data_IF_724910757296
#
_entry.id   IF_724910757296
#
_cell.length_a   1.000
_cell.length_b   1.000
_cell.length_c   1.000
_cell.angle_alpha   90.00
_cell.angle_beta   90.00
_cell.angle_gamma   90.00
#
_symmetry.space_group_name_H-M   'P 1'
#
loop_
_entity.id
_entity.type
_entity.pdbx_description
1 polymer ?
#
# COMPACT_ATOMS: atom_id res chain seq x y z
N UNK A 1 70.72 8.57 20.44
CA UNK A 1 69.70 7.88 20.21
C UNK A 1 68.54 8.95 20.81
N UNK A 2 67.30 8.69 19.96
CA UNK A 2 65.80 8.90 20.64
C UNK A 2 64.90 8.40 20.09
N UNK A 3 63.74 7.54 19.76
CA UNK A 3 62.64 7.38 18.98
C UNK A 3 61.32 8.04 19.68
N UNK A 4 61.22 8.59 18.42
CA UNK A 4 59.70 9.65 18.80
C UNK A 4 58.88 8.07 18.80
N UNK A 5 58.26 7.96 19.94
CA UNK A 5 57.34 7.00 20.63
C UNK A 5 56.04 7.84 19.75
N UNK A 6 55.17 8.03 19.16
CA UNK A 6 53.88 8.40 18.35
C UNK A 6 53.19 7.15 17.85
N UNK A 7 53.23 6.75 18.85
CA UNK A 7 51.63 5.75 18.91
C UNK A 7 51.20 5.44 20.10
N UNK A 8 51.06 6.26 20.82
CA UNK A 8 49.85 5.91 21.75
C UNK A 8 48.89 5.27 21.07
N UNK A 9 48.23 4.55 22.30
CA UNK A 9 46.77 3.56 21.94
C UNK A 9 45.90 4.08 21.58
N UNK A 10 45.13 3.82 20.94
CA UNK A 10 43.21 4.47 20.90
C UNK A 10 43.13 5.99 21.54
N UNK A 11 42.90 6.77 21.17
CA UNK A 11 42.35 8.40 22.25
C UNK A 11 41.33 7.98 23.02
N UNK A 12 40.97 7.71 24.06
CA UNK A 12 39.53 6.86 24.56
C UNK A 12 38.78 7.96 24.96
N UNK A 13 38.69 9.23 24.33
CA UNK A 13 38.20 10.17 24.04
C UNK A 13 37.57 10.25 22.95
N UNK A 14 37.90 9.62 21.76
CA UNK A 14 37.71 9.19 20.31
C UNK A 14 36.73 8.62 20.66
N UNK A 15 37.29 7.19 20.97
CA UNK A 15 36.55 5.93 20.93
C UNK A 15 34.97 6.36 21.73
N UNK A 16 34.71 6.94 22.71
CA UNK A 16 33.99 6.84 23.98
C UNK A 16 33.09 8.14 22.91
N UNK A 17 33.70 8.79 22.22
CA UNK A 17 32.69 9.97 21.65
C UNK A 17 31.95 9.23 19.80
N UNK A 18 32.78 8.18 19.90
CA UNK A 18 32.66 7.50 18.64
C UNK A 18 31.47 6.03 19.19
N UNK A 19 31.34 5.91 20.42
CA UNK A 19 30.18 4.96 20.76
C UNK A 19 28.87 5.86 20.99
N UNK A 20 29.33 7.46 21.74
CA UNK A 20 28.40 7.94 21.55
C UNK A 20 27.54 8.29 20.61
N UNK A 21 28.06 8.60 19.62
CA UNK A 21 27.75 9.03 18.09
C UNK A 21 26.60 7.27 17.46
N UNK A 22 27.09 6.48 17.46
CA UNK A 22 26.76 5.07 17.41
C UNK A 22 25.50 4.68 18.25
N UNK A 23 25.36 4.89 18.95
CA UNK A 23 24.16 5.06 20.13
C UNK A 23 23.29 5.83 19.92
N UNK A 24 23.65 7.18 19.00
CA UNK A 24 22.60 8.08 18.75
C UNK A 24 22.23 7.63 17.65
N UNK A 25 23.13 6.97 16.10
CA UNK A 25 22.57 6.79 15.01
C UNK A 25 21.79 5.66 15.52
N UNK A 26 21.93 4.57 16.09
CA UNK A 26 21.04 3.33 16.82
C UNK A 26 19.80 4.01 17.21
N UNK A 27 19.82 4.76 17.98
CA UNK A 27 17.84 5.33 18.55
C UNK A 27 17.36 6.17 17.82
N UNK A 28 18.38 7.10 16.61
CA UNK A 28 17.61 7.60 15.64
C UNK A 28 17.08 7.00 14.45
N UNK A 29 17.34 5.53 14.17
CA UNK A 29 17.18 4.86 12.93
C UNK A 29 15.45 4.19 13.71
N UNK A 30 16.30 3.43 15.30
CA UNK A 30 15.38 2.66 15.95
C UNK A 30 13.51 3.52 15.61
N UNK A 31 13.63 5.27 15.79
CA UNK A 31 12.86 6.17 16.11
C UNK A 31 11.95 5.86 14.91
N UNK A 32 13.01 6.60 13.81
CA UNK A 32 12.39 6.62 12.01
C UNK A 32 11.54 5.59 11.99
N UNK A 33 12.11 4.05 11.96
CA UNK A 33 11.44 2.81 11.50
C UNK A 33 10.31 2.57 12.43
N UNK A 34 10.42 3.16 13.84
CA UNK A 34 8.69 2.75 14.35
C UNK A 34 7.81 3.65 13.86
N UNK A 35 8.59 5.03 14.22
CA UNK A 35 7.10 6.16 13.37
C UNK A 35 6.50 5.80 11.97
N UNK A 36 7.38 5.16 11.22
CA UNK A 36 7.04 4.73 9.63
C UNK A 36 5.61 3.75 9.99
N UNK A 37 6.47 1.96 10.70
CA UNK A 37 5.67 1.67 11.03
C UNK A 37 4.31 1.90 11.60
N UNK A 38 4.26 2.70 12.78
CA UNK A 38 2.75 3.57 13.04
C UNK A 38 2.13 3.53 12.60
N UNK A 39 2.67 5.00 11.80
CA UNK A 39 1.69 5.50 10.35
C UNK A 39 1.41 4.17 9.21
N UNK A 40 1.94 2.91 8.86
CA UNK A 40 1.36 2.23 8.36
C UNK A 40 -0.21 1.72 9.35
N UNK A 41 -0.41 1.45 10.13
CA UNK A 41 -0.82 0.45 11.18
C UNK A 41 -2.41 1.74 10.90
N UNK A 42 -2.19 2.70 11.21
CA UNK A 42 -3.07 4.24 10.99
C UNK A 42 -3.81 4.11 9.75
N UNK A 43 -3.04 3.53 8.33
CA UNK A 43 -3.91 3.83 6.88
C UNK A 43 -4.96 2.97 7.46
N UNK A 44 -5.18 2.07 7.86
CA UNK A 44 -6.13 1.30 7.56
C UNK A 44 -7.38 1.94 8.83
N UNK A 45 -7.52 2.91 9.37
CA UNK A 45 -8.14 3.57 9.74
C UNK A 45 -9.11 4.21 9.58
N UNK A 46 -8.48 5.18 8.25
CA UNK A 46 -9.36 6.32 7.84
C UNK A 46 -9.65 6.26 6.23
N UNK A 47 -10.33 6.86 5.49
CA UNK A 47 -9.91 7.15 4.02
C UNK A 47 -8.66 7.31 3.71
N UNK A 48 -8.55 6.55 2.34
CA UNK A 48 -7.13 6.67 1.87
C UNK A 48 -6.71 7.43 0.77
N UNK A 49 -6.05 8.37 2.29
CA UNK A 49 -5.26 9.45 1.57
C UNK A 49 -4.03 9.57 1.05
N UNK A 50 -3.62 9.84 -0.05
CA UNK A 50 -2.51 9.77 -1.41
C UNK A 50 -1.40 10.65 -0.47
N UNK A 51 -1.76 12.21 0.20
CA UNK A 51 -0.86 12.90 0.76
C UNK A 51 -0.07 11.94 1.85
N UNK A 52 -0.63 11.39 2.71
CA UNK A 52 0.12 10.41 3.71
C UNK A 52 0.72 9.51 2.91
N UNK A 53 0.19 8.69 1.46
CA UNK A 53 0.87 7.84 1.26
C UNK A 53 2.03 8.58 0.72
N UNK A 54 2.11 9.18 -0.16
CA UNK A 54 3.47 9.92 -0.83
C UNK A 54 4.38 10.66 0.71
N UNK A 55 3.93 10.85 1.95
CA UNK A 55 4.77 10.94 3.27
C UNK A 55 5.08 9.29 3.45
N UNK A 56 4.50 8.49 3.50
CA UNK A 56 4.99 7.24 3.95
C UNK A 56 6.28 6.94 2.76
N UNK A 57 6.03 6.73 1.78
CA UNK A 57 7.05 6.62 0.97
C UNK A 57 8.49 7.27 0.85
N UNK A 58 8.17 8.65 1.51
CA UNK A 58 9.59 9.29 1.54
C UNK A 58 9.89 8.90 2.61
N UNK A 59 9.15 8.38 3.95
CA UNK A 59 10.17 7.63 4.90
C UNK A 59 10.41 6.35 5.04
N UNK A 60 9.72 5.51 3.85
CA UNK A 60 10.38 4.23 3.48
C UNK A 60 11.80 4.38 2.92
N UNK A 61 11.66 5.36 1.82
CA UNK A 61 12.97 5.87 1.13
C UNK A 61 13.98 6.39 2.21
N UNK A 62 13.72 7.22 2.76
CA UNK A 62 14.93 7.77 4.04
C UNK A 62 15.63 6.53 4.78
N UNK A 63 14.49 5.88 5.46
CA UNK A 63 14.96 4.14 6.22
C UNK A 63 15.73 3.70 5.16
N UNK A 64 15.70 3.09 3.87
CA UNK A 64 16.33 2.49 2.96
C UNK A 64 17.71 3.21 2.57
N UNK A 65 17.80 4.53 2.53
CA UNK A 65 18.89 5.33 2.71
C UNK A 65 19.58 5.77 3.85
N UNK A 66 19.32 5.18 5.19
CA UNK A 66 20.03 5.82 6.24
C UNK A 66 20.26 3.90 6.90
N UNK A 67 19.43 2.62 6.21
CA UNK A 67 20.30 1.80 5.84
C UNK A 67 21.70 1.25 5.20
N UNK A 68 21.96 2.00 4.31
CA UNK A 68 22.94 1.76 3.17
C UNK A 68 24.13 2.97 3.69
N UNK A 69 23.66 3.72 4.46
CA UNK A 69 25.16 4.86 4.88
C UNK A 69 24.98 4.69 6.50
N UNK A 70 24.59 4.17 7.42
CA UNK A 70 24.32 3.64 8.67
C UNK A 70 24.40 2.53 9.31
N UNK A 71 23.96 1.52 8.53
CA UNK A 71 24.38 0.15 8.95
C UNK A 71 25.97 -0.21 9.08
N UNK A 72 26.80 0.33 8.65
CA UNK A 72 28.56 0.04 9.13
C UNK A 72 28.58 0.96 9.98
N UNK A 73 28.13 1.58 10.93
CA UNK A 73 28.42 2.45 12.04
C UNK A 73 27.48 1.66 13.50
N UNK A 74 26.45 1.06 13.17
CA UNK A 74 25.38 0.47 14.29
C UNK A 74 25.69 -1.04 14.76
N UNK A 75 25.35 -1.09 15.91
CA UNK A 75 25.29 -2.37 16.41
C UNK A 75 24.36 -3.14 15.69
N UNK A 76 24.80 -4.76 15.93
CA UNK A 76 24.07 -5.86 14.87
C UNK A 76 22.44 -6.06 15.51
N UNK A 77 22.26 -5.77 16.87
CA UNK A 77 20.85 -6.11 17.19
C UNK A 77 20.17 -4.64 16.65
N UNK A 78 21.09 -3.69 16.26
CA UNK A 78 19.85 -2.69 15.77
C UNK A 78 19.59 -2.80 14.08
N UNK A 79 20.53 -3.59 13.56
CA UNK A 79 20.17 -3.97 12.26
C UNK A 79 19.07 -5.11 12.45
N UNK A 80 19.09 -6.13 12.47
CA UNK A 80 18.22 -7.28 13.30
C UNK A 80 16.83 -6.38 13.22
N UNK A 81 16.85 -5.38 14.36
CA UNK A 81 15.53 -5.22 15.20
C UNK A 81 14.86 -4.01 13.68
N UNK A 82 15.52 -3.17 12.83
CA UNK A 82 15.25 -2.47 11.73
C UNK A 82 14.52 -3.41 10.40
N UNK A 83 15.29 -4.28 10.36
CA UNK A 83 14.74 -5.26 9.61
C UNK A 83 13.84 -6.32 9.71
N UNK A 84 13.68 -6.40 10.76
CA UNK A 84 12.36 -6.80 11.59
C UNK A 84 11.06 -5.53 11.40
N UNK A 85 11.71 -4.65 12.01
CA UNK A 85 10.49 -3.99 11.29
C UNK A 85 10.08 -3.20 10.27
N UNK A 86 11.10 -3.05 9.34
CA UNK A 86 10.85 -3.19 7.85
C UNK A 86 9.84 -4.48 7.39
N UNK A 87 10.30 -5.67 7.51
CA UNK A 87 9.31 -6.37 7.36
C UNK A 87 7.87 -6.51 7.47
N UNK A 88 7.84 -6.36 8.75
CA UNK A 88 6.79 -6.34 9.69
C UNK A 88 5.43 -4.95 8.97
N UNK A 89 6.63 -3.50 8.75
CA UNK A 89 5.73 -2.51 7.80
C UNK A 89 5.36 -3.23 6.22
N UNK A 90 5.93 -3.93 5.60
CA UNK A 90 6.04 -4.39 4.15
C UNK A 90 4.54 -5.04 4.19
N UNK A 91 4.60 -6.32 5.35
CA UNK A 91 3.58 -6.90 5.42
C UNK A 91 2.19 -6.14 6.05
N UNK A 92 2.34 -5.15 6.65
CA UNK A 92 1.19 -4.38 6.87
C UNK A 92 0.87 -3.36 5.34
N UNK A 93 1.29 -3.12 5.30
CA UNK A 93 0.91 -2.16 3.97
C UNK A 93 0.54 -3.15 2.65
N UNK A 94 0.91 -4.57 2.49
CA UNK A 94 0.46 -5.23 2.07
C UNK A 94 -1.36 -5.60 2.46
N UNK A 95 -0.75 -5.90 3.30
CA UNK A 95 -2.69 -6.13 4.12
C UNK A 95 -3.39 -5.25 4.44
N UNK A 96 -2.86 -3.77 4.54
CA UNK A 96 -3.94 -2.23 3.73
C UNK A 96 -4.32 -2.64 2.54
N UNK A 97 -3.37 -2.86 1.50
CA UNK A 97 -3.90 -3.14 0.19
C UNK A 97 -4.74 -3.51 -0.04
N UNK A 98 -4.97 -5.05 0.58
CA UNK A 98 -5.78 -6.01 0.11
C UNK A 98 -7.41 -5.37 1.12
N UNK A 99 -6.97 -4.99 2.30
CA UNK A 99 -8.66 -4.05 2.75
C UNK A 99 -9.16 -3.09 1.50
N UNK A 100 -8.13 -2.06 1.36
CA UNK A 100 -8.47 -1.11 -0.15
C UNK A 100 -9.39 -1.99 -1.13
N UNK A 101 -8.50 -3.27 -1.86
CA UNK A 101 -9.06 -3.76 -3.09
C UNK A 101 -10.45 -4.28 -2.48
N UNK A 102 -10.78 -4.83 -1.30
CA UNK A 102 -11.66 -4.97 -0.91
C UNK A 102 -12.87 -4.52 -0.66
N UNK A 103 -12.94 -3.29 -0.32
CA UNK A 103 -14.14 -1.32 -0.41
C UNK A 103 -14.26 -1.35 -1.91
N UNK A 104 -13.77 -1.56 -2.99
CA UNK A 104 -14.03 -1.49 -4.30
C UNK A 104 -14.71 -2.44 -4.35
N UNK A 105 -14.44 -3.74 -4.58
CA UNK A 105 -15.25 -4.97 -4.53
C UNK A 105 -16.60 -4.59 -3.66
N UNK A 106 -16.88 -4.63 -2.91
CA UNK A 106 -18.46 -4.31 -2.56
C UNK A 106 -18.82 -3.38 -3.46
N UNK A 107 -18.33 -1.65 -3.17
CA UNK A 107 -18.70 -0.87 -4.26
C UNK A 107 -19.20 -0.98 -5.38
N UNK A 108 -18.51 -1.76 -6.41
CA UNK A 108 -19.09 -2.79 -7.55
C UNK A 108 -20.64 -3.67 -7.11
N UNK A 109 -19.81 -4.17 -6.07
CA UNK A 109 -21.22 -5.59 -5.72
C UNK A 109 -22.89 -4.49 -5.40
N UNK A 110 -22.31 -3.47 -4.82
CA UNK A 110 -23.17 -2.35 -4.51
C UNK A 110 -23.84 -1.80 -5.75
N UNK A 111 -23.65 -1.57 -6.95
CA UNK A 111 -23.75 -0.86 -8.24
C UNK A 111 -23.52 0.67 -7.57
N UNK A 112 -22.78 1.10 -6.99
CA UNK A 112 -22.01 2.45 -6.77
C UNK A 112 -20.96 2.55 -7.77
N UNK A 113 -21.08 2.78 -9.37
CA UNK A 113 -20.00 2.65 -10.26
C UNK A 113 -19.06 3.77 -10.70
N UNK A 114 -19.63 5.22 -9.53
CA UNK A 114 -18.64 6.01 -9.53
C UNK A 114 -17.51 6.18 -8.20
N UNK A 115 -18.22 5.92 -7.51
CA UNK A 115 -17.26 5.18 -6.16
C UNK A 115 -16.40 3.98 -6.36
N UNK A 116 -16.76 3.13 -7.08
CA UNK A 116 -15.79 2.27 -7.90
C UNK A 116 -15.09 2.19 -8.75
N UNK A 117 -14.90 3.50 -9.25
CA UNK A 117 -14.08 3.98 -10.68
C UNK A 117 -13.05 4.80 -9.78
N UNK A 118 -13.75 5.68 -8.88
CA UNK A 118 -12.75 6.60 -8.24
C UNK A 118 -11.93 6.27 -7.65
N UNK A 119 -12.21 4.89 -6.46
CA UNK A 119 -11.60 4.26 -5.67
C UNK A 119 -10.52 3.25 -6.97
N UNK A 120 -11.14 2.43 -7.89
CA UNK A 120 -9.98 1.85 -8.72
C UNK A 120 -8.70 3.04 -9.26
N UNK A 121 -8.87 4.30 -9.73
CA UNK A 121 -8.17 5.55 -10.02
C UNK A 121 -7.18 5.60 -8.55
N UNK A 122 -7.93 5.33 -7.91
CA UNK A 122 -7.11 5.94 -6.23
C UNK A 122 -5.95 4.48 -6.04
N UNK A 123 -6.26 3.10 -5.88
CA UNK A 123 -5.16 2.09 -5.75
C UNK A 123 -4.85 1.95 -6.85
N UNK A 124 -4.60 2.49 -8.70
CA UNK A 124 -3.85 2.65 -9.04
C UNK A 124 -3.00 3.79 -9.13
N UNK A 125 -3.01 4.74 -8.31
CA UNK A 125 -2.14 5.67 -7.97
C UNK A 125 -1.45 4.78 -6.74
N UNK A 126 -1.91 4.83 -5.77
CA UNK A 126 -0.86 3.99 -4.80
C UNK A 126 -0.28 2.94 -5.19
N UNK A 127 -0.36 1.79 -5.86
CA UNK A 127 0.28 0.79 -6.98
C UNK A 127 1.40 1.70 -7.53
N UNK A 128 1.51 2.59 -7.93
CA UNK A 128 2.62 3.42 -8.64
C UNK A 128 3.52 4.35 -7.49
N UNK A 129 2.85 4.89 -6.60
CA UNK A 129 3.77 4.76 -5.59
C UNK A 129 4.78 4.20 -4.48
N UNK A 130 3.81 3.04 -3.77
CA UNK A 130 4.47 2.46 -3.03
C UNK A 130 4.82 0.80 -3.80
N UNK A 131 4.55 1.06 -5.28
CA UNK A 131 4.40 -0.51 -5.77
C UNK A 131 6.08 -1.33 -5.77
N UNK A 132 7.08 -0.48 -5.80
CA UNK A 132 8.58 -1.20 -5.20
C UNK A 132 9.04 -1.16 -3.77
N UNK A 133 8.04 -1.22 -2.87
CA UNK A 133 8.17 -1.37 -1.83
C UNK A 133 7.21 -2.77 -1.51
N UNK A 134 6.72 -2.92 -2.36
CA UNK A 134 5.85 -4.64 -2.39
C UNK A 134 5.92 -5.01 -3.58
N UNK A 135 7.07 -5.33 -4.12
CA UNK A 135 7.45 -6.11 -5.41
C UNK A 135 7.28 -7.77 -5.52
N UNK A 136 7.24 -7.75 -6.24
CA UNK A 136 6.58 -9.66 -6.74
C UNK A 136 8.00 -10.61 -5.97
N UNK A 137 6.89 -11.48 -5.10
CA UNK A 137 7.83 -12.44 -5.02
C UNK A 137 7.76 -13.42 -5.51
N UNK A 138 9.39 -13.55 -5.80
CA UNK A 138 10.06 -14.44 -6.04
C UNK A 138 10.82 -15.19 -5.09
N UNK A 139 10.63 -16.71 -5.08
CA UNK A 139 10.99 -17.32 -3.54
C UNK A 139 12.33 -16.95 -3.33
N UNK A 140 12.70 -17.12 -2.37
CA UNK A 140 13.55 -18.71 -1.98
C UNK A 140 12.61 -19.58 -1.66
N UNK A 141 12.82 -20.76 -2.06
CA UNK A 141 12.47 -22.06 -1.72
C UNK A 141 12.31 -22.56 -0.41
N UNK A 142 11.72 -21.57 0.93
CA UNK A 142 11.63 -22.85 1.94
C UNK A 142 10.42 -21.46 2.60
N UNK A 143 9.52 -22.61 3.18
CA UNK A 143 7.85 -22.66 3.91
C UNK A 143 7.15 -21.43 3.57
N UNK A 144 6.94 -21.16 2.21
CA UNK A 144 6.23 -19.99 2.00
C UNK A 144 4.75 -20.16 1.50
N UNK A 145 4.46 -21.23 0.85
CA UNK A 145 2.87 -21.56 0.51
C UNK A 145 1.88 -21.24 0.62
N UNK A 146 1.57 -20.14 1.95
CA UNK A 146 0.29 -19.13 2.34
C UNK A 146 0.32 -17.65 2.25
N UNK A 147 2.05 -17.20 1.85
CA UNK A 147 1.38 -15.64 1.32
C UNK A 147 1.84 -15.70 -0.11
N UNK A 148 2.50 -16.42 -0.98
CA UNK A 148 3.14 -16.03 -2.20
C UNK A 148 1.36 -15.85 -3.14
N UNK A 149 0.54 -16.59 -2.91
CA UNK A 149 -1.26 -16.97 -3.24
C UNK A 149 -2.31 -15.96 -2.91
N UNK A 150 -1.44 -14.55 -1.99
CA UNK A 150 -1.88 -13.24 -1.73
C UNK A 150 -1.28 -12.13 -1.96
N UNK A 151 0.16 -12.30 -2.97
CA UNK A 151 0.51 -11.39 -3.45
C UNK A 151 0.38 -10.94 -4.82
N UNK A 152 0.43 -12.17 -5.90
CA UNK A 152 0.31 -12.20 -7.08
C UNK A 152 -1.34 -12.01 -7.36
N UNK A 153 -2.28 -11.94 -6.43
CA UNK A 153 -3.60 -11.38 -6.43
C UNK A 153 -3.87 -10.05 -6.27
N UNK A 154 -2.61 -9.16 -5.59
CA UNK A 154 -2.83 -7.75 -5.49
C UNK A 154 -2.82 -6.58 -6.94
N UNK A 155 -1.39 -7.26 -7.21
CA UNK A 155 -1.22 -6.43 -8.81
C UNK A 155 -1.85 -7.03 -10.14
N UNK A 156 -2.30 -7.94 -10.38
CA UNK A 156 -3.37 -8.21 -10.66
C UNK A 156 -4.56 -7.76 -10.67
N UNK A 157 -5.21 -7.43 -9.31
CA UNK A 157 -6.52 -6.73 -8.72
C UNK A 157 -6.98 -5.44 -9.52
N UNK A 158 -6.25 -4.60 -10.08
CA UNK A 158 -6.60 -3.42 -10.37
C UNK A 158 -7.56 -3.72 -11.75
N UNK A 159 -6.24 -4.28 -12.58
CA UNK A 159 -7.32 -4.45 -14.44
C UNK A 159 -8.57 -5.50 -13.96
N UNK A 160 -8.43 -6.58 -13.23
CA UNK A 160 -9.18 -7.40 -12.55
C UNK A 160 -10.72 -6.69 -12.10
N UNK A 161 -10.09 -5.53 -10.92
CA UNK A 161 -11.20 -4.76 -10.88
C UNK A 161 -11.98 -4.21 -12.00
N UNK A 162 -11.46 -3.45 -12.82
CA UNK A 162 -11.86 -2.72 -14.39
C UNK A 162 -12.50 -3.62 -14.80
N UNK A 163 -12.10 -5.03 -15.18
CA UNK A 163 -13.20 -5.67 -15.78
C UNK A 163 -14.44 -6.26 -15.13
N UNK A 164 -14.09 -6.55 -13.68
CA UNK A 164 -15.35 -6.42 -12.82
C UNK A 164 -16.28 -5.42 -12.77
N UNK A 165 -15.77 -4.27 -12.85
CA UNK A 165 -16.45 -3.13 -12.82
C UNK A 165 -17.34 -3.26 -14.47
N UNK A 166 -16.23 -3.30 -15.77
CA UNK A 166 -17.30 -3.42 -16.80
C UNK A 166 -18.49 -4.35 -17.10
N UNK A 167 -18.06 -5.57 -16.53
CA UNK A 167 -18.41 -6.87 -16.57
C UNK A 167 -20.67 -6.62 -15.72
N UNK A 168 -19.81 -6.03 -15.05
CA UNK A 168 -21.14 -5.76 -14.04
C UNK A 168 -21.92 -4.82 -14.70
N UNK A 169 -21.39 -3.36 -15.26
CA UNK A 169 -21.95 -2.31 -16.06
C UNK A 169 -22.63 -3.24 -17.01
N UNK A 170 -22.35 -3.85 -17.98
CA UNK A 170 -22.36 -4.65 -19.15
C UNK A 170 -23.82 -5.66 -18.77
N UNK A 171 -23.77 -6.00 -17.66
CA UNK A 171 -24.79 -7.01 -17.43
C UNK A 171 -26.41 -6.07 -17.04
N UNK A 172 -25.68 -4.90 -15.87
CA UNK A 172 -27.11 -4.23 -15.91
C UNK A 172 -27.74 -3.32 -17.14
N UNK A 173 -26.95 -2.74 -18.06
CA UNK A 173 -27.31 -2.24 -19.21
C UNK A 173 -27.77 -3.55 -20.66
N UNK A 174 -27.39 -4.54 -20.39
CA UNK A 174 -27.90 -5.86 -21.21
C UNK A 174 -29.35 -6.49 -20.60
N UNK A 175 -29.64 -6.39 -19.24
CA UNK A 175 -30.51 -5.96 -17.93
C UNK A 175 -31.54 -5.12 -18.63
N UNK A 176 -31.98 -3.48 -18.67
CA UNK A 176 -32.45 -2.74 -19.06
C UNK A 176 -32.50 -2.78 -20.42
N UNK A 177 -32.15 -2.88 -21.09
CA UNK A 177 -32.28 -2.85 -22.89
C UNK A 177 -32.84 -4.35 -23.08
N UNK A 178 -33.22 -5.31 -21.77
CA UNK A 178 -33.95 -6.46 -22.37
C UNK A 178 -35.31 -6.40 -21.53
N UNK A 179 -35.43 -4.85 -21.07
CA UNK A 179 -36.84 -4.75 -20.44
C UNK A 179 -37.85 -4.06 -21.80
N UNK A 180 -38.45 -5.53 -22.24
CA UNK A 180 -39.78 -4.73 -23.34
C UNK A 180 -41.06 -3.63 -22.56
N UNK A 181 -40.53 -2.51 -22.61
CA UNK A 181 -41.60 -1.51 -21.98
C UNK A 181 -43.13 -1.47 -22.88
N UNK A 182 -43.05 -2.02 -23.95
CA UNK A 182 -44.39 -2.13 -24.59
C UNK A 182 -45.27 -3.12 -24.13
N UNK A 183 -44.89 -4.19 -23.90
CA UNK A 183 -45.25 -5.37 -23.07
C UNK A 183 -45.52 -4.94 -21.40
N UNK A 184 -44.61 -4.68 -20.56
CA UNK A 184 -44.72 -4.07 -19.12
C UNK A 184 -45.71 -3.14 -18.92
N UNK A 185 -47.37 -4.07 -18.03
CA UNK A 185 -48.24 -3.55 -17.65
C UNK A 185 -48.35 -3.02 -16.80
N UNK A 186 -46.96 -2.90 -15.58
CA UNK A 186 -46.79 -2.45 -14.51
C UNK A 186 -45.40 -1.71 -14.55
N UNK A 187 -44.81 -0.77 -13.75
CA UNK A 187 -43.44 0.02 -13.95
C UNK A 187 -42.74 -0.20 -12.65
N UNK A 188 -41.70 -0.89 -12.00
CA UNK A 188 -41.61 -1.40 -11.04
C UNK A 188 -41.08 -0.09 -9.94
N UNK A 189 -41.12 0.57 -10.59
CA UNK A 189 -40.32 1.97 -10.00
C UNK A 189 -41.29 3.06 -10.07
N UNK A 190 -42.06 2.67 -9.96
CA UNK A 190 -43.95 4.19 -10.15
C UNK A 190 -44.03 4.38 -8.96
N UNK A 191 -44.11 5.59 -8.40
CA UNK A 191 -44.50 6.52 -7.58
C UNK A 191 -44.79 7.79 -8.60
N UNK A 192 -43.56 7.94 -9.61
CA UNK A 192 -43.85 9.14 -10.79
C UNK A 192 -42.85 8.44 -11.67
N UNK A 193 -42.74 7.96 -13.11
CA UNK A 193 -41.54 7.80 -13.90
C UNK A 193 -41.23 9.00 -14.85
N UNK A 194 -39.81 9.38 -14.85
CA UNK A 194 -39.56 10.15 -15.40
C UNK A 194 -39.92 10.30 -17.05
N UNK A 195 -40.58 10.61 -17.48
CA UNK A 195 -41.66 10.83 -19.10
C UNK A 195 -40.31 11.13 -20.12
N UNK A 196 -39.24 11.87 -19.41
CA UNK A 196 -38.25 12.36 -20.23
C UNK A 196 -36.99 11.12 -21.07
N UNK A 197 -36.85 9.70 -19.94
CA UNK A 197 -36.34 8.85 -20.61
C UNK A 197 -36.80 8.03 -21.38
N UNK A 198 -38.62 7.94 -21.62
CA UNK A 198 -39.15 7.24 -21.96
C UNK A 198 -39.60 7.58 -23.62
N UNK A 199 -38.95 9.06 -24.00
CA UNK A 199 -38.94 9.75 -24.83
C UNK A 199 -37.52 9.75 -25.47
N UNK A 200 -37.20 8.86 -25.10
CA UNK A 200 -35.34 9.29 -25.88
C UNK A 200 -35.08 7.66 -25.94
N UNK A 201 -35.64 6.44 -25.32
CA UNK A 201 -35.68 5.45 -25.81
C UNK A 201 -36.45 4.70 -27.08
N UNK A 202 -37.43 5.65 -27.81
CA UNK A 202 -38.58 4.69 -28.30
C UNK A 202 -37.94 5.27 -29.66
N UNK A 203 -36.86 5.70 -29.46
CA UNK A 203 -35.72 5.63 -31.31
C UNK A 203 -34.48 4.87 -31.64
#
# INVERSE_FOLDING_TARGET
MSKINQRKDGDAQVERVFEELKNSLSRSLRALAKITMMKVLTLGDNEVDLENVIKLEAQLQAIKDAKNFVFEYVDNNTKVEIEKIEFETKSSIQTWMLKVVATVKAAINCYNFGEAEEKIKLIRKITRILGNRFEQIFFDDSKEEKMKEKTDKIFNSVDQLEQQLQNVLETVVKKYKNIDLKIAKFNPYVSDPPKNLYAKLDK
#
